data_IF_562472376860
#
_entry.id   IF_562472376860
#
_cell.length_a   1.000
_cell.length_b   1.000
_cell.length_c   1.000
_cell.angle_alpha   90.00
_cell.angle_beta   90.00
_cell.angle_gamma   90.00
#
_symmetry.space_group_name_H-M   'P 1'
#
loop_
_entity.id
_entity.type
_entity.pdbx_description
1 polymer ?
#
# COMPACT_ATOMS: atom_id res chain seq x y z
N UNK A 1 10.82 6.71 18.34
CA UNK A 1 11.17 7.99 18.11
C UNK A 1 10.82 9.08 19.13
N UNK A 2 11.07 10.32 19.43
CA UNK A 2 10.58 10.87 20.58
C UNK A 2 9.65 12.14 19.74
N UNK A 3 8.37 12.21 20.32
CA UNK A 3 7.73 13.60 19.42
C UNK A 3 8.14 14.68 19.83
N UNK A 4 8.05 15.37 18.75
CA UNK A 4 8.10 16.85 18.83
C UNK A 4 6.99 18.07 19.60
N UNK A 5 7.64 18.79 20.79
CA UNK A 5 6.44 19.44 21.14
C UNK A 5 6.58 20.76 20.73
N UNK A 6 7.54 21.28 20.44
CA UNK A 6 7.43 23.19 20.72
C UNK A 6 7.61 23.55 18.89
N UNK A 7 6.87 24.37 18.47
CA UNK A 7 7.01 24.81 17.10
C UNK A 7 8.12 25.03 16.26
N UNK A 8 9.40 25.49 16.87
CA UNK A 8 11.00 25.54 16.51
C UNK A 8 11.38 23.67 16.37
N UNK A 9 10.88 22.71 17.43
CA UNK A 9 11.32 21.33 17.16
C UNK A 9 10.74 20.80 15.80
N UNK A 10 9.03 20.98 15.73
CA UNK A 10 8.76 20.58 14.42
C UNK A 10 9.28 21.80 13.22
N UNK A 11 8.78 22.73 13.14
CA UNK A 11 9.69 23.90 11.81
C UNK A 11 11.43 23.33 11.35
N UNK A 12 12.24 23.20 12.64
CA UNK A 12 13.35 23.54 12.35
C UNK A 12 14.45 22.08 12.54
N UNK A 13 13.58 20.96 13.05
CA UNK A 13 14.71 19.69 13.31
C UNK A 13 14.24 19.08 12.29
N UNK A 14 15.66 18.31 12.10
CA UNK A 14 15.34 16.99 10.95
C UNK A 14 16.08 16.08 12.04
N UNK A 15 15.02 14.79 10.99
CA UNK A 15 15.32 13.34 12.16
C UNK A 15 16.49 12.75 11.78
N UNK A 16 17.52 12.19 12.31
CA UNK A 16 18.50 11.89 12.26
C UNK A 16 18.21 10.09 12.61
N UNK A 17 18.19 9.03 12.21
CA UNK A 17 18.01 7.75 11.82
C UNK A 17 19.40 7.39 12.18
N UNK A 18 19.66 6.27 12.87
CA UNK A 18 20.91 5.58 12.97
C UNK A 18 20.22 4.10 13.61
N UNK A 19 21.00 3.35 13.12
CA UNK A 19 20.54 1.64 13.33
C UNK A 19 20.13 1.59 14.81
N UNK A 20 20.01 2.13 15.95
CA UNK A 20 19.86 2.07 17.13
C UNK A 20 19.37 3.56 17.84
N UNK A 21 19.16 4.59 17.36
CA UNK A 21 18.78 5.86 17.46
C UNK A 21 18.13 6.59 16.66
N UNK A 22 16.95 7.21 17.31
CA UNK A 22 16.63 8.38 17.05
C UNK A 22 16.55 9.57 17.56
N UNK A 23 17.45 10.39 17.12
CA UNK A 23 17.43 11.90 17.17
C UNK A 23 17.30 12.65 16.82
N UNK A 24 16.38 14.28 17.55
CA UNK A 24 16.00 15.17 16.25
C UNK A 24 17.64 16.32 16.48
N UNK A 25 17.88 16.66 15.23
CA UNK A 25 18.77 17.81 15.10
C UNK A 25 18.03 18.92 14.58
N UNK A 26 18.73 20.11 15.22
CA UNK A 26 18.35 21.35 14.66
C UNK A 26 19.27 22.30 13.65
N UNK A 27 18.26 22.86 12.88
CA UNK A 27 19.36 23.80 11.75
C UNK A 27 19.19 24.90 12.18
N UNK A 28 20.15 25.63 12.51
CA UNK A 28 20.35 26.73 12.78
C UNK A 28 19.92 27.99 12.02
N UNK A 29 20.06 28.16 10.59
CA UNK A 29 19.63 28.69 9.51
C UNK A 29 18.13 28.83 9.86
N UNK A 30 16.95 27.57 9.61
CA UNK A 30 15.30 27.81 9.75
C UNK A 30 15.46 28.13 11.57
N UNK A 31 16.24 27.59 12.33
CA UNK A 31 15.76 28.57 13.46
C UNK A 31 16.02 29.75 13.57
N UNK A 32 16.72 30.90 13.11
CA UNK A 32 16.88 32.15 12.77
C UNK A 32 15.86 32.44 12.22
N UNK A 33 15.77 31.99 11.01
CA UNK A 33 14.57 32.77 10.35
C UNK A 33 13.22 32.57 11.12
N UNK A 34 13.03 31.54 11.48
CA UNK A 34 11.42 31.49 12.25
C UNK A 34 11.29 32.70 13.41
N UNK A 35 12.57 32.83 13.99
CA UNK A 35 12.97 33.87 14.81
C UNK A 35 12.60 35.26 14.65
N UNK A 36 13.16 35.46 13.39
CA UNK A 36 13.17 36.73 12.58
C UNK A 36 11.49 37.49 12.20
N UNK A 37 10.76 36.84 12.63
CA UNK A 37 9.32 37.07 12.75
C UNK A 37 8.40 37.84 13.88
N UNK A 38 9.45 37.29 15.33
CA UNK A 38 8.96 38.05 16.43
C UNK A 38 9.31 36.57 17.59
N UNK A 39 8.79 37.05 18.55
CA UNK A 39 8.85 35.96 19.49
C UNK A 39 7.11 35.25 19.38
N UNK A 40 7.33 34.02 18.76
CA UNK A 40 6.41 32.76 18.71
C UNK A 40 4.80 32.74 20.14
N UNK A 41 3.80 33.65 19.85
CA UNK A 41 2.99 33.58 20.64
C UNK A 41 2.06 32.02 20.72
N UNK A 42 2.20 31.49 21.51
CA UNK A 42 1.55 30.39 21.43
C UNK A 42 -0.05 29.84 21.16
N UNK A 43 -0.76 30.72 21.46
CA UNK A 43 -2.46 31.46 21.82
C UNK A 43 -2.74 31.79 20.30
N UNK A 44 -1.85 32.71 19.23
CA UNK A 44 -2.15 32.66 17.75
C UNK A 44 -1.73 32.17 17.05
N UNK A 45 -0.33 31.63 17.28
CA UNK A 45 0.75 30.66 15.88
C UNK A 45 0.36 29.05 16.36
N UNK A 46 -0.57 28.94 16.26
CA UNK A 46 -1.03 27.39 15.74
C UNK A 46 0.42 26.39 14.78
N UNK A 47 0.54 25.00 14.89
CA UNK A 47 1.03 24.53 13.90
C UNK A 47 0.52 24.30 12.66
N UNK A 48 -0.68 24.50 12.52
CA UNK A 48 -1.86 24.67 11.13
C UNK A 48 -1.29 25.86 10.98
N UNK A 49 -1.06 27.03 11.63
CA UNK A 49 -0.93 28.33 10.90
C UNK A 49 0.48 28.61 10.32
N UNK A 50 1.37 27.96 11.35
CA UNK A 50 2.65 27.88 10.37
C UNK A 50 3.21 27.28 9.23
N UNK A 51 2.41 26.21 8.80
CA UNK A 51 2.34 25.61 8.07
C UNK A 51 1.79 25.88 6.91
N UNK A 52 1.03 26.81 6.92
CA UNK A 52 -0.12 27.05 6.00
C UNK A 52 0.76 28.87 5.42
N UNK A 53 1.39 29.25 6.26
CA UNK A 53 2.56 30.37 6.15
C UNK A 53 3.32 29.87 5.22
N UNK A 54 4.67 28.75 5.73
CA UNK A 54 5.80 28.17 4.97
C UNK A 54 5.34 28.02 3.70
N UNK A 55 4.12 27.22 3.41
CA UNK A 55 3.46 26.66 1.99
C UNK A 55 3.61 28.07 1.34
N UNK A 56 2.43 28.68 1.90
CA UNK A 56 2.25 29.70 0.68
C UNK A 56 2.89 30.66 0.19
N UNK A 57 4.53 30.92 1.41
CA UNK A 57 5.32 31.88 0.89
C UNK A 57 6.72 30.78 0.35
N UNK A 58 6.27 29.56 0.12
CA UNK A 58 6.91 28.77 -1.00
C UNK A 58 6.23 28.79 -2.35
N UNK A 59 5.67 28.65 -2.73
CA UNK A 59 4.79 29.03 -3.66
C UNK A 59 5.15 29.96 -4.35
N UNK A 60 5.37 31.48 -3.23
CA UNK A 60 5.53 32.89 -4.24
C UNK A 60 6.98 32.79 -4.64
N UNK A 61 7.79 31.72 -5.11
CA UNK A 61 8.97 31.50 -5.65
C UNK A 61 9.94 32.77 -5.20
N UNK A 62 10.07 33.34 -4.09
CA UNK A 62 11.27 34.09 -3.81
C UNK A 62 12.58 33.48 -3.64
N UNK A 63 13.23 34.42 -3.32
CA UNK A 63 14.91 34.47 -3.29
C UNK A 63 15.15 33.89 -2.07
N UNK A 64 14.12 33.65 -0.94
CA UNK A 64 14.07 32.57 0.49
C UNK A 64 13.08 31.12 0.25
N UNK A 65 13.10 30.87 -1.09
CA UNK A 65 12.18 29.36 -1.68
C UNK A 65 12.67 28.81 -0.46
N UNK A 66 14.56 28.41 -0.51
CA UNK A 66 15.22 27.54 0.16
C UNK A 66 14.49 27.40 1.75
N UNK A 67 14.46 28.37 2.42
CA UNK A 67 14.31 28.05 3.80
C UNK A 67 12.99 27.85 4.27
N UNK A 68 12.24 28.30 3.10
CA UNK A 68 10.58 27.87 3.45
C UNK A 68 10.43 26.88 2.90
N UNK A 69 11.14 26.36 2.22
CA UNK A 69 10.79 24.50 1.58
C UNK A 69 11.90 23.84 3.03
N UNK A 70 13.04 24.49 3.45
CA UNK A 70 13.60 23.54 4.66
C UNK A 70 12.68 23.19 5.93
N UNK A 71 12.21 24.67 5.94
CA UNK A 71 11.19 24.19 7.15
C UNK A 71 9.78 23.61 7.37
N UNK A 72 9.12 23.50 5.85
CA UNK A 72 8.20 22.21 5.38
C UNK A 72 8.33 20.88 5.37
N UNK A 73 9.96 20.73 5.45
CA UNK A 73 10.90 19.68 4.85
C UNK A 73 11.07 18.96 6.16
N UNK A 74 11.25 19.98 7.33
CA UNK A 74 11.54 19.61 8.66
C UNK A 74 10.13 19.07 9.15
N UNK A 75 9.32 20.16 8.76
CA UNK A 75 7.88 19.72 9.47
C UNK A 75 7.72 18.16 9.21
N UNK A 76 7.56 18.26 7.84
CA UNK A 76 6.87 16.84 7.54
C UNK A 76 7.74 15.49 7.92
N UNK A 77 8.79 15.55 8.52
CA UNK A 77 9.72 14.42 9.15
C UNK A 77 9.18 13.65 9.86
N UNK A 78 8.49 14.02 11.17
CA UNK A 78 7.59 13.11 12.23
C UNK A 78 6.42 12.54 11.55
N UNK A 79 5.72 13.10 10.32
CA UNK A 79 4.35 12.58 9.67
C UNK A 79 5.02 11.53 8.73
N UNK A 80 5.94 12.14 8.58
CA UNK A 80 7.28 10.91 7.15
C UNK A 80 7.52 9.28 8.27
N UNK A 81 8.20 9.54 9.40
CA UNK A 81 8.89 8.42 10.06
C UNK A 81 7.33 7.78 10.81
N UNK A 82 6.36 8.05 11.27
CA UNK A 82 4.85 7.64 11.90
C UNK A 82 4.29 6.52 10.23
N UNK A 83 4.30 7.67 9.33
CA UNK A 83 3.77 6.97 8.18
C UNK A 83 4.59 5.42 7.59
N UNK A 84 5.60 6.28 7.55
CA UNK A 84 7.18 5.16 7.80
C UNK A 84 6.89 4.05 8.51
N UNK A 85 7.01 4.28 9.60
CA UNK A 85 6.87 3.13 11.02
C UNK A 85 5.66 2.21 10.94
N UNK A 86 4.20 3.00 9.93
CA UNK A 86 3.28 1.67 10.55
C UNK A 86 3.22 0.96 9.48
N UNK A 87 3.72 1.33 7.85
CA UNK A 87 4.18 0.68 6.72
C UNK A 87 4.81 -0.49 7.22
N UNK A 88 6.36 -0.15 7.71
CA UNK A 88 7.64 -0.91 7.98
C UNK A 88 6.93 -2.06 9.47
N UNK A 89 5.98 -2.22 10.02
CA UNK A 89 5.34 -2.53 10.89
C UNK A 89 4.60 -3.88 10.54
N UNK A 90 3.47 -3.13 9.42
CA UNK A 90 2.72 -4.17 8.54
C UNK A 90 3.78 -5.33 7.31
N UNK A 91 4.82 -4.73 7.25
CA UNK A 91 5.71 -5.92 6.50
C UNK A 91 6.88 -6.10 6.22
N UNK A 92 7.74 -5.62 7.72
CA UNK A 92 8.88 -6.50 8.42
C UNK A 92 8.72 -7.67 8.16
N UNK A 93 7.99 -8.30 8.18
CA UNK A 93 8.17 -10.09 8.64
C UNK A 93 8.51 -10.69 6.98
N UNK A 94 8.10 -9.69 6.27
CA UNK A 94 8.10 -10.33 4.16
C UNK A 94 9.19 -9.58 3.97
N UNK A 95 9.50 -8.03 4.28
CA UNK A 95 10.40 -7.64 3.19
C UNK A 95 11.81 -7.66 4.15
N UNK A 96 13.02 -7.35 4.01
CA UNK A 96 14.17 -7.55 4.32
C UNK A 96 14.48 -5.97 4.23
N UNK A 97 13.84 -4.87 4.83
CA UNK A 97 14.18 -3.59 4.72
C UNK A 97 14.06 -3.03 6.07
N UNK A 98 15.04 -1.81 6.30
CA UNK A 98 14.98 -1.04 7.43
C UNK A 98 14.18 -0.18 7.13
N UNK A 99 13.27 -0.01 8.69
CA UNK A 99 12.73 1.52 8.62
C UNK A 99 13.30 3.00 7.75
N UNK A 100 15.08 2.64 7.77
CA UNK A 100 15.63 3.61 7.12
C UNK A 100 15.06 4.21 5.87
N UNK A 101 15.18 2.63 5.20
CA UNK A 101 14.67 2.64 3.38
C UNK A 101 12.92 3.50 3.50
N UNK A 102 11.78 3.15 3.94
CA UNK A 102 10.56 3.26 4.24
C UNK A 102 10.72 4.93 4.66
N UNK A 103 11.23 5.38 5.68
CA UNK A 103 11.24 6.93 5.65
C UNK A 103 12.35 7.69 4.44
N UNK A 104 13.23 6.80 4.21
CA UNK A 104 13.84 7.82 2.53
C UNK A 104 13.15 7.89 1.20
N UNK A 105 12.38 6.83 1.62
CA UNK A 105 11.55 6.72 0.24
C UNK A 105 10.00 7.85 0.47
N UNK A 106 9.71 8.18 1.99
CA UNK A 106 9.30 8.88 1.87
C UNK A 106 9.52 10.22 1.90
N UNK A 107 10.94 10.75 2.52
CA UNK A 107 11.02 11.65 1.37
C UNK A 107 11.56 12.22 0.40
N UNK A 108 11.72 11.27 -0.63
CA UNK A 108 11.58 11.09 -1.70
C UNK A 108 10.60 11.83 -2.68
N UNK A 109 9.08 11.78 -1.89
CA UNK A 109 8.19 12.74 -2.23
C UNK A 109 7.50 14.01 -1.57
N UNK A 110 8.44 14.56 -1.02
CA UNK A 110 8.13 15.60 -0.66
C UNK A 110 7.71 16.73 -1.40
N UNK A 111 8.67 16.79 -2.39
CA UNK A 111 8.47 17.86 -3.30
C UNK A 111 7.08 18.36 -3.53
N UNK A 112 6.48 16.49 -4.30
CA UNK A 112 5.51 16.54 -5.06
C UNK A 112 4.23 16.56 -3.90
N UNK A 113 4.58 16.30 -2.87
CA UNK A 113 3.50 16.61 -1.86
C UNK A 113 3.42 18.18 -1.64
N UNK A 114 4.29 18.82 -1.74
CA UNK A 114 4.07 20.40 -1.25
C UNK A 114 3.78 21.32 -2.45
N UNK A 115 3.74 20.29 -3.92
CA UNK A 115 3.31 20.68 -4.97
C UNK A 115 1.78 20.81 -5.25
N UNK A 116 1.20 19.38 -4.56
CA UNK A 116 0.01 18.97 -4.58
C UNK A 116 -0.98 19.47 -3.48
N UNK A 117 -0.10 20.43 -2.23
CA UNK A 117 -1.08 20.79 -1.39
C UNK A 117 -1.74 22.11 -1.95
N UNK A 118 -3.18 21.99 -1.39
CA UNK A 118 -3.92 23.29 -1.61
C UNK A 118 -4.41 23.12 -0.56
N UNK A 119 -4.03 24.47 -0.10
CA UNK A 119 -4.74 24.73 1.15
C UNK A 119 -6.35 24.97 1.37
N UNK A 120 -7.09 25.16 0.74
CA UNK A 120 -8.13 25.59 0.29
C UNK A 120 -9.51 24.56 0.74
N UNK A 121 -8.69 23.17 0.52
CA UNK A 121 -9.70 22.14 1.09
C UNK A 121 -8.97 21.45 2.28
N UNK A 122 -8.21 21.62 2.80
CA UNK A 122 -7.64 21.31 4.15
C UNK A 122 -6.38 22.39 4.32
N UNK A 123 -6.89 22.48 5.80
CA UNK A 123 -5.94 23.38 6.33
C UNK A 123 -5.19 22.61 7.41
N UNK A 124 -4.96 21.37 7.37
CA UNK A 124 -4.51 20.31 7.97
C UNK A 124 -3.08 19.52 7.30
N UNK A 125 -2.07 20.35 6.86
CA UNK A 125 -0.89 19.68 6.37
C UNK A 125 -0.21 18.14 7.04
N UNK A 126 -0.54 18.06 7.72
CA UNK A 126 0.15 16.88 8.44
C UNK A 126 -0.54 15.83 8.00
N UNK A 127 -2.14 15.76 7.64
CA UNK A 127 -2.93 14.79 7.59
C UNK A 127 -2.42 14.49 6.34
N UNK A 128 -2.78 15.22 5.60
CA UNK A 128 -2.56 16.05 3.65
C UNK A 128 -1.18 14.54 3.52
N UNK A 129 -0.47 15.10 4.03
CA UNK A 129 0.58 14.38 3.70
C UNK A 129 0.79 13.08 4.40
N UNK A 130 0.66 12.77 5.27
CA UNK A 130 0.36 11.50 6.04
C UNK A 130 0.11 10.49 5.37
N UNK A 131 -1.44 10.47 4.52
CA UNK A 131 -1.79 10.22 3.67
C UNK A 131 -1.36 10.00 2.25
N UNK A 132 -0.78 10.96 1.76
CA UNK A 132 0.43 11.29 0.72
C UNK A 132 1.27 9.87 0.63
N UNK A 133 2.11 9.84 1.46
CA UNK A 133 3.33 9.30 2.08
C UNK A 133 2.64 7.98 2.44
N UNK A 134 1.93 7.18 3.24
CA UNK A 134 1.40 5.98 2.94
C UNK A 134 1.17 5.74 1.62
N UNK A 135 0.28 5.74 0.71
CA UNK A 135 0.07 6.08 -0.48
C UNK A 135 1.25 5.69 -1.01
N UNK A 136 2.14 6.80 -1.41
CA UNK A 136 3.63 6.43 -2.12
C UNK A 136 4.26 4.85 -1.67
N UNK A 137 4.01 4.86 -0.20
CA UNK A 137 5.03 3.75 0.02
C UNK A 137 4.15 2.46 -0.30
N UNK A 138 3.42 2.34 -0.19
CA UNK A 138 2.15 1.06 -0.59
C UNK A 138 2.53 0.71 -1.87
N UNK A 139 2.13 2.06 -2.84
CA UNK A 139 2.53 1.47 -4.15
C UNK A 139 3.80 1.20 -4.54
N UNK A 140 5.03 1.98 -4.14
CA UNK A 140 6.65 1.27 -4.29
C UNK A 140 6.59 -0.17 -4.03
N UNK A 141 5.96 -0.78 -2.88
CA UNK A 141 6.05 -1.75 -1.93
C UNK A 141 5.66 -2.51 -3.06
N UNK A 142 4.21 -2.00 -3.86
CA UNK A 142 3.58 -3.31 -5.20
C UNK A 142 4.22 -2.84 -6.12
N UNK A 143 5.29 -2.19 -6.69
CA UNK A 143 6.00 -2.04 -7.78
C UNK A 143 7.01 -3.73 -7.30
N UNK A 144 7.53 -3.63 -6.01
CA UNK A 144 8.54 -5.00 -6.14
C UNK A 144 7.54 -6.50 -6.07
N UNK A 145 6.56 -6.08 -5.48
CA UNK A 145 5.63 -7.04 -5.53
C UNK A 145 4.23 -7.11 -5.41
N UNK A 146 2.94 -7.28 -6.81
CA UNK A 146 1.96 -7.35 -6.47
C UNK A 146 1.02 -7.93 -5.70
N UNK A 147 1.81 -8.66 -5.29
CA UNK A 147 0.94 -9.85 -4.06
C UNK A 147 1.17 -8.55 -2.20
N UNK A 148 1.24 -7.43 -2.27
CA UNK A 148 1.60 -6.50 -1.61
C UNK A 148 0.46 -5.38 -1.32
N UNK A 149 -0.59 -5.46 -0.24
CA UNK A 149 -1.91 -4.60 -0.20
C UNK A 149 -2.79 -4.85 -0.45
N UNK A 150 -2.60 -6.55 -0.52
CA UNK A 150 -4.03 -7.66 -0.44
C UNK A 150 -3.62 -8.28 0.58
N UNK A 151 -4.89 -8.74 1.40
CA UNK A 151 -4.99 -9.58 2.49
C UNK A 151 -5.56 -11.17 1.59
N UNK A 152 -5.48 -11.99 1.71
CA UNK A 152 -5.63 -13.54 1.42
C UNK A 152 -6.87 -13.72 0.74
N UNK A 153 -7.45 -12.93 1.19
CA UNK A 153 -9.18 -12.96 0.63
C UNK A 153 -9.26 -12.02 -0.42
N UNK A 154 -8.81 -11.10 -0.52
CA UNK A 154 -8.50 -10.00 -1.79
C UNK A 154 -8.02 -10.78 -2.89
N UNK A 155 -6.40 -11.30 -2.51
CA UNK A 155 -5.39 -12.18 -3.41
C UNK A 155 -6.58 -13.36 -4.19
N UNK A 156 -7.21 -14.14 -3.22
CA UNK A 156 -8.03 -14.94 -3.83
C UNK A 156 -8.94 -14.34 -4.79
N UNK A 157 -9.87 -13.65 -4.53
CA UNK A 157 -11.03 -13.11 -4.95
C UNK A 157 -10.15 -12.50 -6.57
N UNK A 158 -9.46 -11.99 -6.43
CA UNK A 158 -8.53 -10.97 -7.62
C UNK A 158 -7.73 -11.98 -8.66
N UNK A 159 -7.50 -13.01 -8.25
CA UNK A 159 -6.44 -13.94 -8.81
C UNK A 159 -7.42 -14.59 -10.29
N UNK A 160 -6.57 -15.03 -10.98
CA UNK A 160 -6.54 -16.06 -12.38
C UNK A 160 -7.15 -17.29 -11.63
N UNK A 161 -7.48 -18.05 -12.44
CA UNK A 161 -7.70 -19.97 -12.42
C UNK A 161 -6.08 -20.06 -12.77
N UNK A 162 -5.53 -19.81 -13.87
CA UNK A 162 -4.21 -19.89 -14.09
C UNK A 162 -3.36 -20.00 -13.54
N UNK A 163 -3.32 -18.33 -12.36
CA UNK A 163 -2.70 -18.57 -11.61
C UNK A 163 -2.52 -18.68 -10.28
N UNK A 164 -3.71 -19.45 -10.16
CA UNK A 164 -3.85 -20.36 -8.90
C UNK A 164 -3.44 -21.24 -9.08
N UNK A 165 -3.58 -22.40 -10.20
CA UNK A 165 -3.15 -23.45 -10.67
C UNK A 165 -1.63 -23.41 -10.85
N UNK A 166 -1.13 -22.51 -11.07
CA UNK A 166 0.26 -22.39 -11.25
C UNK A 166 1.51 -22.09 -9.85
N UNK A 167 0.11 -21.43 -9.00
CA UNK A 167 1.05 -21.42 -7.67
C UNK A 167 0.98 -22.71 -6.72
N UNK A 168 -0.58 -23.29 -7.19
CA UNK A 168 -0.53 -24.66 -6.56
C UNK A 168 0.49 -26.00 -6.72
N UNK A 169 0.56 -25.72 -7.92
CA UNK A 169 1.64 -26.56 -8.57
C UNK A 169 3.25 -26.43 -8.33
N UNK A 170 2.73 -25.09 -8.03
CA UNK A 170 4.86 -24.76 -7.93
C UNK A 170 4.89 -24.89 -6.49
N UNK A 171 3.98 -25.88 -5.54
CA UNK A 171 3.70 -26.41 -3.98
C UNK A 171 3.99 -27.21 -4.04
N UNK A 172 3.68 -28.56 -5.56
CA UNK A 172 4.01 -29.62 -5.77
C UNK A 172 2.22 -30.33 -5.12
N UNK A 173 1.36 -29.53 -5.08
CA UNK A 173 -0.04 -30.06 -5.63
C UNK A 173 -0.55 -30.59 -6.90
N UNK A 174 -0.43 -31.68 -7.29
CA UNK A 174 -0.99 -32.22 -8.52
C UNK A 174 -2.47 -33.21 -8.60
N UNK A 175 -3.13 -33.35 -9.26
CA UNK A 175 -3.66 -34.92 -9.75
C UNK A 175 -5.07 -33.70 -9.22
N UNK A 176 -6.00 -34.94 -8.27
CA UNK A 176 -7.16 -34.83 -7.85
C UNK A 176 -6.86 -33.69 -6.59
N UNK A 177 -5.78 -33.40 -5.87
CA UNK A 177 -6.03 -32.60 -5.23
C UNK A 177 -6.03 -31.10 -5.80
N UNK A 178 -5.23 -30.61 -6.65
CA UNK A 178 -5.65 -29.71 -7.28
C UNK A 178 -6.32 -29.12 -7.70
N UNK A 179 -7.28 -30.14 -8.45
CA UNK A 179 -8.87 -30.05 -8.71
C UNK A 179 -10.19 -29.48 -7.42
N UNK A 180 -9.40 -30.37 -6.31
CA UNK A 180 -10.22 -30.06 -5.27
C UNK A 180 -9.92 -28.71 -5.05
N UNK A 181 -8.99 -28.16 -5.04
CA UNK A 181 -8.78 -26.96 -4.55
C UNK A 181 -9.35 -25.68 -5.37
N UNK A 182 -9.10 -26.28 -6.52
CA UNK A 182 -9.53 -25.05 -7.65
C UNK A 182 -11.15 -25.30 -7.84
N UNK A 183 -11.75 -26.18 -7.76
CA UNK A 183 -13.60 -26.48 -7.52
C UNK A 183 -13.47 -25.58 -6.01
N UNK A 184 -12.99 -25.39 -5.20
CA UNK A 184 -13.40 -24.82 -3.72
C UNK A 184 -13.36 -23.20 -4.49
N UNK A 185 -12.07 -23.38 -4.68
CA UNK A 185 -12.05 -21.56 -5.07
C UNK A 185 -12.72 -20.78 -6.04
N UNK A 186 -13.74 -21.54 -7.11
CA UNK A 186 -14.50 -21.15 -7.85
C UNK A 186 -15.71 -21.13 -6.98
N UNK A 187 -16.30 -22.06 -6.16
CA UNK A 187 -17.24 -21.46 -5.47
C UNK A 187 -17.24 -20.29 -4.62
N UNK A 188 -15.95 -20.21 -4.04
CA UNK A 188 -15.29 -19.18 -3.21
C UNK A 188 -15.91 -18.19 -3.87
N UNK A 189 -15.41 -18.05 -5.15
CA UNK A 189 -15.69 -16.32 -6.18
C UNK A 189 -16.91 -16.67 -6.23
N UNK A 190 -17.72 -17.31 -7.00
CA UNK A 190 -18.88 -17.33 -7.07
C UNK A 190 -20.49 -16.41 -5.81
N UNK A 191 -19.92 -17.53 -4.70
CA UNK A 191 -20.56 -17.08 -3.69
C UNK A 191 -19.77 -15.49 -2.63
N UNK A 192 -19.00 -15.62 -2.61
CA UNK A 192 -18.09 -14.42 -1.65
C UNK A 192 -17.88 -13.23 -2.58
N UNK A 193 -18.07 -13.11 -3.91
CA UNK A 193 -17.88 -12.07 -4.79
C UNK A 193 -19.37 -11.47 -4.63
N UNK A 194 -20.73 -12.33 -4.82
CA UNK A 194 -21.62 -11.50 -4.65
C UNK A 194 -21.79 -11.00 -3.02
N UNK A 195 -21.19 -11.72 -2.17
CA UNK A 195 -21.96 -11.07 -1.10
C UNK A 195 -21.20 -9.57 -0.57
N UNK A 196 -20.19 -8.94 -1.79
CA UNK A 196 -19.59 -7.70 -1.39
C UNK A 196 -19.37 -7.11 -0.04
N UNK A 197 -19.01 -8.52 0.76
CA UNK A 197 -18.38 -8.04 2.30
C UNK A 197 -17.25 -6.71 2.33
N UNK A 198 -17.53 -5.27 1.92
CA UNK A 198 -16.77 -4.41 2.18
C UNK A 198 -16.87 -4.02 3.59
N UNK A 199 -16.05 -4.22 4.74
CA UNK A 199 -15.77 -2.65 5.55
C UNK A 199 -14.88 -1.51 5.51
N UNK A 200 -14.97 -0.51 5.53
CA UNK A 200 -14.02 0.76 4.71
C UNK A 200 -12.82 0.42 3.96
N UNK A 201 -13.82 -0.47 2.57
CA UNK A 201 -13.10 -0.38 1.79
C UNK A 201 -12.28 -1.83 1.53
N UNK A 202 -11.99 -2.46 2.41
CA UNK A 202 -11.34 -3.63 2.75
C UNK A 202 -12.16 -5.08 2.49
N UNK A 203 -11.86 -5.74 1.44
CA UNK A 203 -12.32 -7.12 1.51
C UNK A 203 -12.05 -8.00 3.13
N UNK A 204 -13.27 -8.33 3.47
CA UNK A 204 -12.54 -9.07 4.63
C UNK A 204 -12.90 -10.80 4.96
N UNK A 205 -12.36 -11.36 6.11
CA UNK A 205 -12.42 -12.91 6.03
C UNK A 205 -14.23 -13.00 6.13
N UNK A 206 -14.57 -14.39 5.20
CA UNK A 206 -16.02 -14.47 4.76
C UNK A 206 -16.43 -15.14 6.17
N UNK A 207 -17.58 -14.85 6.51
CA UNK A 207 -18.16 -14.92 7.96
C UNK A 207 -18.47 -16.96 7.72
N UNK A 208 -18.79 -17.19 9.32
CA UNK A 208 -19.00 -18.95 9.38
C UNK A 208 -19.87 -19.41 8.85
N UNK A 209 -21.15 -18.25 8.40
CA UNK A 209 -21.90 -18.68 7.41
C UNK A 209 -22.13 -18.96 5.84
N UNK A 210 -21.13 -17.91 5.57
CA UNK A 210 -20.86 -18.31 4.15
C UNK A 210 -19.75 -19.14 3.66
N UNK A 211 -19.09 -20.18 4.78
CA UNK A 211 -18.27 -21.16 4.74
C UNK A 211 -19.04 -22.34 4.92
N UNK A 212 -20.29 -22.09 5.72
CA UNK A 212 -21.24 -23.16 5.26
C UNK A 212 -21.47 -23.44 3.92
N UNK A 213 -22.34 -22.30 3.34
CA UNK A 213 -22.30 -22.07 1.63
C UNK A 213 -21.59 -22.94 0.91
N UNK A 214 -20.71 -22.50 1.02
CA UNK A 214 -19.63 -22.68 -0.04
C UNK A 214 -19.26 -24.20 0.26
N UNK A 215 -19.37 -24.62 1.72
CA UNK A 215 -19.02 -26.04 1.53
C UNK A 215 -20.26 -27.16 1.24
N UNK A 216 -21.47 -26.38 1.65
CA UNK A 216 -23.20 -27.04 0.75
C UNK A 216 -22.75 -26.94 -0.47
N UNK A 217 -22.07 -26.22 -1.50
CA UNK A 217 -22.08 -25.81 -2.29
C UNK A 217 -20.88 -27.13 -3.27
N UNK A 218 -19.82 -27.34 -2.40
CA UNK A 218 -18.74 -28.05 -2.76
C UNK A 218 -19.48 -29.41 -2.77
N UNK A 219 -19.83 -29.57 -1.93
CA UNK A 219 -20.87 -31.28 -1.24
C UNK A 219 -21.68 -31.63 -2.33
N UNK A 220 -22.74 -30.89 -2.82
CA UNK A 220 -23.44 -31.17 -3.95
C UNK A 220 -23.19 -31.49 -5.42
N UNK A 221 -21.91 -30.40 -5.75
CA UNK A 221 -21.40 -30.64 -7.06
C UNK A 221 -20.61 -31.62 -7.52
N UNK A 222 -19.44 -31.75 -5.70
CA UNK A 222 -18.60 -32.79 -6.29
C UNK A 222 -18.83 -34.42 -6.55
N UNK A 223 -18.60 -34.65 -7.70
CA UNK A 223 -18.63 -36.28 -8.29
C UNK A 223 -17.50 -37.12 -6.42
N UNK A 224 -16.53 -36.33 -6.01
CA UNK A 224 -15.60 -36.90 -4.92
C UNK A 224 -16.64 -37.36 -4.01
N UNK A 225 -16.42 -38.78 -3.24
CA UNK A 225 -16.39 -39.42 -2.09
C UNK A 225 -16.50 -38.92 -1.24
N UNK A 226 -16.34 -37.59 -0.50
CA UNK A 226 -15.90 -37.42 0.65
C UNK A 226 -16.47 -36.17 0.94
N UNK A 227 -17.60 -36.04 1.64
CA UNK A 227 -18.07 -34.92 2.48
C UNK A 227 -16.98 -34.28 3.27
N UNK A 228 -17.22 -32.77 2.57
CA UNK A 228 -16.12 -31.74 3.37
C UNK A 228 -16.83 -30.95 4.56
N UNK A 229 -16.57 -30.51 5.38
CA UNK A 229 -16.80 -29.29 6.37
C UNK A 229 -16.34 -28.06 5.86
N UNK A 230 -16.94 -27.03 6.72
CA UNK A 230 -16.59 -25.88 6.20
C UNK A 230 -14.86 -25.45 6.90
N UNK A 231 -14.76 -26.18 7.95
CA UNK A 231 -13.46 -26.08 8.43
C UNK A 231 -11.79 -26.22 7.19
N UNK A 232 -12.73 -27.39 6.79
CA UNK A 232 -11.50 -27.91 5.67
C UNK A 232 -11.04 -27.12 4.32
N UNK A 233 -12.73 -26.09 3.79
CA UNK A 233 -12.74 -25.42 3.11
C UNK A 233 -12.25 -24.22 3.26
N UNK A 234 -12.20 -23.99 4.60
CA UNK A 234 -11.20 -22.24 5.02
C UNK A 234 -10.10 -23.35 5.25
N UNK A 235 -9.88 -24.24 5.16
CA UNK A 235 -8.01 -24.24 5.35
C UNK A 235 -7.92 -24.49 3.98
N UNK A 236 -7.86 -25.11 3.03
CA UNK A 236 -7.62 -24.73 2.06
C UNK A 236 -7.62 -23.97 0.88
N UNK A 237 -8.34 -22.80 1.15
CA UNK A 237 -8.70 -21.62 0.68
C UNK A 237 -7.24 -20.91 1.52
N UNK A 238 -7.02 -21.02 2.83
CA UNK A 238 -6.04 -20.27 3.19
C UNK A 238 -4.78 -20.23 2.46
N UNK A 239 -4.08 -21.80 2.35
CA UNK A 239 -3.30 -22.68 1.85
C UNK A 239 -3.15 -21.92 0.08
N UNK A 240 -4.31 -22.37 -0.51
CA UNK A 240 -4.71 -21.42 -1.64
C UNK A 240 -3.87 -20.35 -1.94
N UNK A 241 -4.55 -19.34 -1.01
CA UNK A 241 -3.56 -17.48 -1.13
C UNK A 241 -2.44 -17.46 -0.44
N UNK A 242 -2.32 -18.33 0.45
CA UNK A 242 -0.57 -18.25 0.80
C UNK A 242 0.21 -18.75 -0.84
N UNK A 243 -0.08 -20.33 -1.05
CA UNK A 243 0.71 -20.01 -2.34
C UNK A 243 0.63 -19.39 -3.72
N UNK A 244 -0.48 -18.73 -3.87
CA UNK A 244 -0.36 -17.53 -4.49
C UNK A 244 0.58 -16.20 -4.32
N UNK A 245 0.37 -16.16 -3.16
CA UNK A 245 1.38 -14.68 -2.29
C UNK A 245 2.89 -15.52 -2.42
N UNK A 246 2.65 -17.02 -2.55
CA UNK A 246 4.28 -17.09 -2.30
C UNK A 246 4.73 -17.04 -3.64
N UNK A 247 3.81 -17.36 -4.49
CA UNK A 247 4.22 -17.40 -6.10
C UNK A 247 4.64 -16.79 -6.74
N UNK A 248 4.07 -15.25 -6.05
CA UNK A 248 4.24 -13.83 -6.31
C UNK A 248 5.17 -13.39 -5.78
N UNK A 249 5.87 -13.76 -4.45
CA UNK A 249 6.84 -13.27 -3.97
C UNK A 249 7.62 -14.19 -3.65
N UNK A 250 8.35 -15.22 -4.60
CA UNK A 250 9.21 -16.09 -3.92
C UNK A 250 10.68 -15.86 -2.81
N UNK A 251 10.34 -16.05 -1.83
CA UNK A 251 11.53 -16.16 -0.61
C UNK A 251 12.77 -15.80 -1.12
N UNK A 252 13.66 -14.57 -0.65
CA UNK A 252 15.19 -14.65 -1.20
C UNK A 252 15.13 -13.53 -2.41
N UNK A 253 14.37 -13.37 -3.18
CA UNK A 253 14.10 -11.79 -3.63
C UNK A 253 14.44 -10.54 -2.52
N UNK A 254 15.57 -10.15 -2.73
CA UNK A 254 15.81 -8.94 -2.02
C UNK A 254 15.64 -8.01 -3.36
N UNK A 255 15.10 -7.36 -3.67
CA UNK A 255 14.79 -5.72 -4.41
C UNK A 255 14.97 -5.22 -3.43
N UNK A 256 15.81 -3.58 -4.23
CA UNK A 256 16.00 -2.73 -2.93
C UNK A 256 14.95 -1.42 -3.70
N UNK A 257 14.36 -0.91 -2.47
CA UNK A 257 13.60 -0.24 -2.00
C UNK A 257 14.12 1.14 -2.98
N UNK A 258 15.64 1.25 -3.31
CA UNK A 258 16.47 2.76 -3.49
C UNK A 258 17.15 2.32 -5.12
N UNK A 259 16.34 0.84 -5.70
CA UNK A 259 16.92 0.66 -6.60
C UNK A 259 16.36 1.61 -7.88
N UNK A 260 17.44 2.32 -9.06
CA UNK A 260 16.82 2.96 -9.99
C UNK A 260 16.12 2.27 -10.96
N UNK A 261 15.09 2.58 -11.28
CA UNK A 261 14.28 1.37 -12.98
C UNK A 261 15.57 1.23 -13.63
N UNK A 262 15.03 -0.12 -14.37
CA UNK A 262 15.58 -0.12 -15.26
C UNK A 262 14.29 -0.13 -16.27
N UNK A 263 15.02 0.87 -17.53
CA UNK A 263 14.52 1.08 -18.76
C UNK A 263 13.12 0.34 -18.83
N UNK A 264 12.20 0.51 -18.69
CA UNK A 264 11.00 -0.31 -18.93
C UNK A 264 9.79 -0.06 -19.09
N UNK A 265 9.73 1.20 -20.09
CA UNK A 265 8.54 1.78 -20.52
C UNK A 265 7.87 3.04 -19.46
N UNK A 266 8.07 4.12 -19.59
CA UNK A 266 7.32 5.33 -19.41
C UNK A 266 6.14 5.33 -19.54
N UNK A 267 5.30 5.55 -19.30
CA UNK A 267 4.08 5.94 -19.35
C UNK A 267 3.75 6.77 -18.00
N UNK A 268 3.79 8.30 -19.10
CA UNK A 268 2.96 9.57 -18.02
C UNK A 268 1.42 9.08 -17.45
N UNK A 269 1.60 9.64 -15.61
CA UNK A 269 0.30 9.54 -15.46
C UNK A 269 1.26 11.00 -14.47
N UNK A 270 1.06 12.08 -14.51
CA UNK A 270 0.36 13.05 -14.06
C UNK A 270 -1.37 12.94 -14.57
N UNK A 271 -1.97 12.03 -13.95
CA UNK A 271 -3.81 11.93 -14.06
C UNK A 271 -3.79 12.51 -12.16
N UNK A 272 -4.17 13.99 -11.88
CA UNK A 272 -5.13 14.25 -11.30
C UNK A 272 -5.55 13.32 -9.84
N UNK A 273 -5.46 14.13 -9.03
CA UNK A 273 -6.46 13.67 -7.30
C UNK A 273 -7.67 13.84 -8.29
N UNK A 274 -8.29 12.86 -8.55
CA UNK A 274 -9.77 12.77 -8.67
C UNK A 274 -10.37 11.78 -7.93
N UNK A 275 -11.39 11.96 -6.92
CA UNK A 275 -12.04 11.12 -6.56
C UNK A 275 -13.13 10.19 -7.34
N UNK A 276 -12.25 9.23 -7.51
CA UNK A 276 -12.94 8.14 -8.36
C UNK A 276 -12.20 6.48 -7.86
N UNK A 277 -12.93 5.71 -7.22
CA UNK A 277 -13.03 3.74 -7.47
C UNK A 277 -12.75 3.68 -8.53
N UNK A 278 -11.54 3.00 -9.21
CA UNK A 278 -11.15 2.54 -10.49
C UNK A 278 -10.47 3.44 -11.20
N UNK A 279 -9.17 2.79 -11.58
CA UNK A 279 -8.47 1.20 -12.01
C UNK A 279 -6.80 1.35 -11.31
N UNK A 280 -7.01 0.33 -10.74
CA UNK A 280 -5.14 -0.22 -9.78
C UNK A 280 -4.88 -0.90 -11.35
N UNK A 281 -3.39 -0.86 -11.28
CA UNK A 281 -2.65 -1.41 -12.66
C UNK A 281 -2.60 -3.04 -12.35
N UNK A 282 -3.74 -3.61 -11.18
CA UNK A 282 -4.27 -5.27 -11.14
C UNK A 282 -5.11 -5.19 -11.82
N UNK A 283 -6.64 -4.16 -11.86
CA UNK A 283 -7.59 -4.51 -12.53
C UNK A 283 -7.00 -4.34 -14.37
N UNK A 284 -5.97 -3.74 -14.91
CA UNK A 284 -5.49 -3.21 -16.08
C UNK A 284 -4.89 -5.20 -16.60
N UNK A 285 -4.44 -5.77 -15.98
CA UNK A 285 -3.48 -7.02 -15.84
C UNK A 285 -4.92 -7.87 -16.05
N UNK A 286 -5.20 -8.08 -14.83
CA UNK A 286 -6.64 -8.64 -14.67
C UNK A 286 -7.39 -8.92 -15.87
N UNK A 287 -7.96 -7.80 -16.31
CA UNK A 287 -8.69 -7.84 -18.07
C UNK A 287 -8.01 -8.25 -18.65
N UNK A 288 -6.58 -8.31 -19.17
CA UNK A 288 -5.63 -8.74 -20.13
C UNK A 288 -5.19 -10.12 -20.15
N UNK A 289 -5.28 -11.10 -18.54
CA UNK A 289 -5.20 -12.35 -18.43
C UNK A 289 -6.88 -13.24 -18.35
N UNK A 290 -7.93 -12.19 -18.26
CA UNK A 290 -9.23 -12.54 -18.40
C UNK A 290 -9.04 -12.76 -20.00
N UNK A 291 -8.76 -11.68 -20.62
CA UNK A 291 -8.73 -11.81 -22.34
C UNK A 291 -8.35 -12.83 -23.07
N UNK A 292 -7.21 -13.03 -22.22
CA UNK A 292 -6.06 -14.17 -23.32
C UNK A 292 -7.09 -15.91 -22.80
N UNK A 293 -7.73 -16.05 -21.14
CA UNK A 293 -8.46 -17.33 -21.16
C UNK A 293 -9.85 -17.24 -21.63
N UNK A 294 -10.54 -16.07 -22.02
CA UNK A 294 -11.87 -16.06 -22.81
C UNK A 294 -11.16 -16.57 -24.03
N UNK A 295 -10.07 -15.82 -24.72
CA UNK A 295 -9.91 -16.19 -26.55
C UNK A 295 -9.29 -17.68 -26.34
N UNK A 296 -8.50 -18.25 -25.45
CA UNK A 296 -7.86 -19.82 -25.37
C UNK A 296 -9.35 -20.46 -25.39
N UNK A 297 -10.45 -20.11 -24.19
CA UNK A 297 -11.84 -21.02 -24.19
C UNK A 297 -12.01 -20.95 -25.67
N UNK A 298 -12.78 -20.03 -26.25
CA UNK A 298 -13.38 -20.05 -27.63
C UNK A 298 -12.27 -20.87 -28.86
N UNK A 299 -11.28 -20.87 -28.75
CA UNK A 299 -10.24 -21.81 -29.52
C UNK A 299 -10.65 -23.12 -29.60
N UNK A 300 -10.62 -23.79 -28.40
CA UNK A 300 -11.00 -25.04 -27.98
C UNK A 300 -12.71 -25.13 -28.23
N UNK A 301 -13.55 -24.25 -28.21
CA UNK A 301 -14.80 -24.43 -28.56
C UNK A 301 -15.30 -24.93 -30.10
N UNK A 302 -14.16 -24.54 -31.09
CA UNK A 302 -14.22 -24.39 -32.79
C UNK A 302 -13.41 -25.13 -33.14
N UNK A 303 -12.70 -26.29 -32.72
CA UNK A 303 -11.98 -27.33 -33.15
C UNK A 303 -12.35 -28.21 -32.23
#
# INVERSE_FOLDING_TARGET
MKKRETLLEKFCCFLVLQQNRTQWNCDRRLRRNIESYGPIDPNVESEDYWSLFFHQQYQNHGSQNHLFRGHLYAYLQEPCYWAAAEIYQKYQAKLDYQIEDYFNEGILGFEAILADFKPLFSTRFDNFATQRIKYRLIDRIRQISQAFGHNTWSLLLNSTGARLSQALLARGLVGETLENYLLAWDYYKEIYAQAKIKTDGKIQEPSPEIWQKIAAAYNSDSHSTIKINSATITRWLKDAGQAIFDYLFPQGKTISLQQPFGDGESSTREEMIEDTLHDTPWQQLEAAENFRESQQNHQKILA
#
